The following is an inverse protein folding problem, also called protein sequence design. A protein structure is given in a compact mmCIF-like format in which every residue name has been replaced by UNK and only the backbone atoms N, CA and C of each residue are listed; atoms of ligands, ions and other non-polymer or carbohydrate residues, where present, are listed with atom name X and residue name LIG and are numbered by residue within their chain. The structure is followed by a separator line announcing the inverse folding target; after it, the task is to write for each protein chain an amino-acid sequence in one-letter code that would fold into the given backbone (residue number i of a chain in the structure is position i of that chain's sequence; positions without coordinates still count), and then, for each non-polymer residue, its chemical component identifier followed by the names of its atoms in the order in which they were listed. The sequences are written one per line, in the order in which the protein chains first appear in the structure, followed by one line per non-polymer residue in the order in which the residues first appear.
data_IF_348168947252
#
_entry.id   IF_348168947252
#
_cell.length_a   1.000
_cell.length_b   1.000
_cell.length_c   1.000
_cell.angle_alpha   90.00
_cell.angle_beta   90.00
_cell.angle_gamma   90.00
#
_symmetry.space_group_name_H-M   'P 1'
#
loop_
_entity.id
_entity.type
_entity.pdbx_description
1 polymer ?
#
# COMPACT_ATOMS: atom_id res chain seq x y z
N UNK A 1 3.44 17.81 -21.74
CA UNK A 1 2.58 17.34 -20.37
C UNK A 1 1.63 16.07 -21.52
N UNK A 2 1.81 15.04 -21.03
CA UNK A 2 0.75 14.30 -21.57
C UNK A 2 -1.06 14.11 -20.83
N UNK A 3 -1.76 14.91 -22.21
CA UNK A 3 -3.59 15.11 -21.65
C UNK A 3 -3.54 13.36 -21.15
N UNK A 4 -4.51 12.77 -21.35
CA UNK A 4 -4.15 11.33 -21.05
C UNK A 4 -3.71 10.93 -19.74
N UNK A 5 -2.87 10.91 -19.20
CA UNK A 5 -2.39 11.13 -17.77
C UNK A 5 -2.96 12.14 -16.87
N UNK A 6 -3.03 13.35 -17.75
CA UNK A 6 -3.75 14.40 -16.39
C UNK A 6 -5.30 13.98 -16.35
N UNK A 7 -5.80 13.53 -17.40
CA UNK A 7 -7.57 13.16 -17.29
C UNK A 7 -7.40 12.01 -16.42
N UNK A 8 -6.54 10.72 -16.33
CA UNK A 8 -6.62 9.67 -15.65
C UNK A 8 -6.57 10.09 -13.95
N UNK A 9 -5.81 10.63 -14.07
CA UNK A 9 -5.15 11.86 -12.53
C UNK A 9 -5.92 12.45 -11.70
N UNK A 10 -6.97 13.33 -12.38
CA UNK A 10 -7.94 13.80 -12.22
C UNK A 10 -9.12 13.33 -12.08
N UNK A 11 -9.56 12.41 -12.75
CA UNK A 11 -10.54 11.25 -12.25
C UNK A 11 -10.69 10.31 -10.81
N UNK A 12 -9.07 9.70 -10.85
CA UNK A 12 -8.71 9.45 -9.52
C UNK A 12 -8.45 10.16 -8.44
N UNK A 13 -7.98 11.38 -8.57
CA UNK A 13 -8.49 12.19 -7.50
C UNK A 13 -10.16 12.30 -7.40
N UNK A 14 -10.89 12.84 -8.11
CA UNK A 14 -12.18 12.86 -7.96
C UNK A 14 -12.73 11.73 -7.16
N UNK A 15 -12.82 10.26 -7.82
CA UNK A 15 -13.27 9.27 -7.46
C UNK A 15 -12.57 9.08 -5.95
N UNK A 16 -10.84 9.10 -5.83
CA UNK A 16 -10.66 9.17 -4.25
C UNK A 16 -11.43 10.22 -3.31
N UNK A 17 -11.60 11.34 -3.29
CA UNK A 17 -11.91 12.83 -2.59
C UNK A 17 -13.54 12.27 -2.70
N UNK A 18 -14.46 11.53 -3.69
CA UNK A 18 -15.43 11.12 -2.98
C UNK A 18 -15.43 9.86 -1.94
N UNK A 19 -14.78 9.03 -2.30
CA UNK A 19 -14.90 7.79 -1.98
C UNK A 19 -13.93 6.89 -0.95
N UNK A 20 -12.60 7.84 -1.13
CA UNK A 20 -11.53 7.20 -0.55
C UNK A 20 -11.01 8.38 0.60
N UNK A 21 -11.38 8.63 1.52
CA UNK A 21 -11.14 9.41 2.65
C UNK A 21 -9.59 8.95 3.42
N UNK A 22 -9.31 7.80 3.20
CA UNK A 22 -7.77 6.90 3.41
C UNK A 22 -7.60 5.84 2.29
N UNK A 23 -6.30 5.98 2.63
CA UNK A 23 -5.23 4.92 1.39
C UNK A 23 -6.02 3.55 1.65
N UNK A 24 -6.40 2.96 0.26
CA UNK A 24 -7.13 1.26 0.73
C UNK A 24 -6.06 0.15 1.24
N UNK A 25 -6.57 -0.88 2.26
CA UNK A 25 -5.81 -1.18 2.07
C UNK A 25 -4.86 -2.62 0.82
N UNK A 26 -5.59 -2.32 0.10
CA UNK A 26 -5.77 -3.28 -0.98
C UNK A 26 -4.66 -2.87 -1.60
N UNK A 27 -3.90 -1.70 -1.89
CA UNK A 27 -3.16 -1.00 -2.71
C UNK A 27 -1.34 -1.29 -2.42
N UNK A 28 -1.08 -1.70 -3.47
CA UNK A 28 0.13 -2.11 -2.72
C UNK A 28 1.24 -0.88 -2.88
N UNK A 29 2.18 -0.92 -1.71
CA UNK A 29 3.38 0.26 -1.26
C UNK A 29 4.09 -0.74 -1.88
N UNK A 30 4.74 -1.48 -2.38
CA UNK A 30 5.83 -2.05 -2.93
C UNK A 30 5.84 -2.01 -4.51
N UNK A 31 4.65 -1.77 -5.23
CA UNK A 31 4.66 -1.90 -6.81
C UNK A 31 4.87 -0.50 -7.30
N UNK A 32 4.72 0.55 -6.44
CA UNK A 32 4.92 1.78 -6.58
C UNK A 32 6.34 2.16 -6.46
N UNK A 33 6.83 1.78 -5.31
CA UNK A 33 8.26 1.94 -4.70
C UNK A 33 9.26 0.89 -4.18
N UNK A 34 9.17 -0.40 -4.85
CA UNK A 34 10.42 -0.97 -4.55
C UNK A 34 10.68 -2.14 -5.44
N UNK A 35 11.51 -2.28 -6.33
CA UNK A 35 11.39 -2.97 -7.48
C UNK A 35 10.96 -4.32 -7.32
N UNK A 36 10.67 -5.41 -8.16
CA UNK A 36 10.29 -6.62 -8.02
C UNK A 36 11.26 -7.53 -7.71
N UNK A 37 11.98 -7.34 -8.11
CA UNK A 37 13.29 -7.98 -7.47
C UNK A 37 13.83 -8.08 -6.14
N UNK A 38 13.33 -7.20 -5.54
CA UNK A 38 13.72 -7.14 -3.89
C UNK A 38 13.13 -7.82 -2.86
N UNK A 39 11.82 -8.54 -3.21
CA UNK A 39 11.17 -9.18 -2.24
C UNK A 39 11.38 -10.83 -2.22
N UNK A 40 11.96 -11.26 -3.18
CA UNK A 40 11.76 -12.74 -3.96
C UNK A 40 10.57 -13.34 -3.95
N UNK A 41 9.45 -12.32 -3.66
CA UNK A 41 8.03 -13.21 -3.04
C UNK A 41 7.36 -13.33 -4.38
N UNK A 42 7.73 -12.88 -5.50
CA UNK A 42 6.31 -13.10 -7.01
C UNK A 42 5.35 -12.71 -6.67
N UNK A 43 4.69 -12.23 -5.64
CA UNK A 43 3.45 -11.85 -5.31
C UNK A 43 3.76 -10.31 -5.05
N UNK A 44 2.38 -9.50 -5.15
CA UNK A 44 1.95 -8.20 -4.98
C UNK A 44 1.71 -8.22 -3.55
N UNK A 45 2.64 -7.37 -2.81
CA UNK A 45 2.47 -7.11 -1.45
C UNK A 45 1.48 -5.57 -1.25
N UNK A 46 0.36 -6.03 -0.57
CA UNK A 46 -0.55 -4.95 0.10
C UNK A 46 -0.35 -4.86 1.08
N UNK A 47 -1.16 -3.55 2.23
CA UNK A 47 -1.01 -2.82 2.77
C UNK A 47 -1.70 -4.15 4.04
N UNK A 48 -3.01 -4.86 3.39
CA UNK A 48 -3.51 -5.62 4.31
C UNK A 48 -2.48 -6.80 4.49
N UNK A 49 -1.01 -7.07 3.62
CA UNK A 49 -0.15 -8.34 3.95
C UNK A 49 0.92 -7.44 5.39
N UNK A 50 1.01 -6.66 5.13
CA UNK A 50 2.07 -5.91 6.01
C UNK A 50 2.00 -5.22 7.49
N UNK A 51 0.46 -4.66 7.41
CA UNK A 51 0.02 -3.92 8.68
C UNK A 51 -0.94 -5.07 9.53
N UNK A 52 -0.75 -4.89 10.84
CA UNK A 52 -1.34 -5.60 12.18
C UNK A 52 -3.04 -5.41 11.95
N UNK A 53 -4.11 -5.79 12.63
CA UNK A 53 -4.73 -5.60 13.01
C UNK A 53 -5.53 -4.50 13.47
N UNK A 54 -4.27 -3.81 14.13
CA UNK A 54 -4.57 -2.51 14.66
C UNK A 54 -4.32 -1.19 13.47
N UNK A 55 -4.05 -1.72 12.35
CA UNK A 55 -3.23 -1.14 11.43
C UNK A 55 -1.92 -0.53 11.53
N UNK A 56 -1.56 -1.14 11.97
CA UNK A 56 0.38 -0.65 12.66
C UNK A 56 1.45 -1.51 11.43
N UNK A 57 2.07 -1.12 11.03
CA UNK A 57 3.41 -1.86 10.26
C UNK A 57 4.17 -2.84 11.34
N UNK A 58 3.77 -4.05 11.16
CA UNK A 58 4.51 -5.27 11.04
C UNK A 58 6.03 -4.88 11.44
N UNK A 59 6.72 -5.58 11.77
CA UNK A 59 8.37 -5.28 12.32
C UNK A 59 8.48 -6.32 10.89
N UNK A 60 9.87 -5.80 10.40
CA UNK A 60 10.83 -7.03 10.27
C UNK A 60 10.73 -8.56 10.32
N UNK A 61 11.18 -8.47 11.48
CA UNK A 61 10.93 -10.06 12.32
C UNK A 61 9.59 -11.00 12.06
N UNK A 62 8.00 -10.11 12.20
CA UNK A 62 7.16 -10.34 12.36
C UNK A 62 6.69 -10.72 10.96
N UNK A 63 7.35 -9.75 9.73
CA UNK A 63 7.01 -10.32 8.74
C UNK A 63 7.65 -11.58 7.65
N UNK A 64 8.81 -12.18 8.79
CA UNK A 64 9.89 -12.83 8.69
C UNK A 64 9.35 -13.97 8.87
N UNK A 65 8.44 -14.07 9.76
CA UNK A 65 7.73 -14.86 10.77
C UNK A 65 6.68 -15.67 9.74
N UNK A 66 6.30 -14.62 9.09
CA UNK A 66 5.05 -15.15 8.03
C UNK A 66 5.09 -15.38 6.76
N UNK A 67 6.89 -15.62 6.68
CA UNK A 67 7.27 -16.31 5.32
C UNK A 67 7.65 -15.37 4.59
N UNK A 68 7.56 -13.62 4.61
CA UNK A 68 8.44 -13.01 3.59
C UNK A 68 9.89 -12.81 3.99
N UNK A 69 10.00 -12.86 2.61
CA UNK A 69 11.64 -12.33 2.90
C UNK A 69 11.70 -10.83 2.29
N UNK A 70 11.82 -10.28 3.31
CA UNK A 70 11.88 -8.90 3.11
C UNK A 70 13.28 -8.26 3.76
N UNK A 71 14.57 -8.10 2.64
CA UNK A 71 15.87 -7.03 2.91
C UNK A 71 15.68 -6.29 3.74
N UNK A 72 16.17 -5.62 4.46
CA UNK A 72 16.27 -4.35 5.58
C UNK A 72 15.81 -3.27 4.93
N UNK A 73 16.80 -2.91 3.73
CA UNK A 73 17.00 -1.84 2.76
C UNK A 73 15.13 -1.46 2.41
N UNK A 74 14.59 -2.77 1.86
CA UNK A 74 13.00 -2.42 0.79
C UNK A 74 12.29 -2.34 2.12
N UNK A 75 12.23 -2.83 3.61
CA UNK A 75 11.35 -2.28 4.94
C UNK A 75 11.93 -0.81 5.57
N UNK A 76 13.16 -0.54 4.89
CA UNK A 76 13.35 1.15 5.40
C UNK A 76 12.48 1.72 4.81
N UNK A 77 12.12 1.36 3.11
CA UNK A 77 11.48 2.53 2.15
C UNK A 77 9.99 2.46 2.87
N UNK A 78 9.42 0.72 2.70
CA UNK A 78 8.06 0.45 3.28
C UNK A 78 7.86 1.39 4.58
N UNK A 79 9.10 1.54 5.33
CA UNK A 79 7.98 2.10 6.69
C UNK A 79 8.23 3.64 6.50
N UNK A 80 9.09 4.31 5.55
CA UNK A 80 9.04 5.38 5.56
C UNK A 80 7.65 6.33 4.49
N UNK A 81 7.39 4.89 3.40
CA UNK A 81 5.85 5.23 2.83
C UNK A 81 4.97 5.51 3.94
N UNK A 82 4.77 4.11 4.32
CA UNK A 82 3.66 4.20 5.62
C UNK A 82 3.25 5.31 6.39
N UNK A 83 4.47 5.55 7.28
CA UNK A 83 4.90 7.14 7.72
C UNK A 83 4.09 8.51 7.10
N UNK A 84 4.74 9.11 5.75
CA UNK A 84 4.03 9.33 4.97
C UNK A 84 2.69 9.20 4.54
N UNK A 85 2.40 8.03 4.14
CA UNK A 85 0.61 7.68 4.08
C UNK A 85 -0.09 7.52 5.20
N UNK A 86 0.25 7.04 6.29
CA UNK A 86 -0.63 7.53 7.32
C UNK A 86 -0.82 9.26 7.60
N UNK A 87 0.37 10.13 7.39
CA UNK A 87 0.45 11.16 8.33
C UNK A 87 -0.80 12.38 6.74
N UNK A 88 -0.34 12.27 5.76
CA UNK A 88 -0.93 13.18 4.71
C UNK A 88 -2.37 11.98 4.00
N UNK A 89 -2.80 10.81 4.70
CA UNK A 89 -4.38 10.33 4.56
C UNK A 89 -5.21 9.46 5.53
N UNK A 90 -4.19 9.18 6.34
CA UNK A 90 -4.27 7.58 6.89
C UNK A 90 -4.57 6.67 6.11
N UNK A 91 -4.78 5.23 6.57
CA UNK A 91 -4.59 3.82 5.84
C UNK A 91 -6.24 3.19 6.40
N UNK A 92 -6.60 2.62 5.27
CA UNK A 92 -7.67 1.90 5.82
C UNK A 92 -7.42 0.29 5.95
N UNK A 93 -7.21 0.35 7.26
CA UNK A 93 -7.50 -1.38 7.78
C UNK A 93 -8.65 -2.51 7.66
N UNK A 94 -9.56 -2.01 7.09
CA UNK A 94 -10.94 -3.04 7.10
C UNK A 94 -11.42 -2.64 5.61
N UNK A 95 -11.75 -3.96 4.47
CA UNK A 95 -12.20 -4.08 3.42
C UNK A 95 -13.80 -2.39 3.46
N UNK A 96 -13.58 -1.64 2.60
CA UNK A 96 -14.68 -1.00 2.54
C UNK A 96 -15.54 -1.07 1.39
N UNK A 97 -17.02 -0.79 1.08
CA UNK A 97 -17.77 -1.23 0.21
C UNK A 97 -16.51 -1.19 -1.26
N UNK A 98 -16.27 -0.71 -2.01
CA UNK A 98 -15.77 -0.62 -3.26
C UNK A 98 -14.74 -1.29 -3.00
N UNK A 99 -13.65 -2.29 -1.74
CA UNK A 99 -13.19 -3.19 -2.35
C UNK A 99 -13.74 -4.32 -2.36
N UNK A 100 -15.12 -4.86 -1.94
CA UNK A 100 -15.77 -5.83 -2.08
C UNK A 100 -16.02 -6.14 -3.74
N UNK A 101 -15.84 -4.98 -4.61
CA UNK A 101 -16.08 -4.49 -5.93
C UNK A 101 -14.93 -5.25 -7.10
N UNK A 102 -13.83 -5.30 -6.34
CA UNK A 102 -12.42 -5.73 -6.50
C UNK A 102 -11.91 -6.94 -6.20
N UNK A 103 -12.75 -7.60 -5.57
CA UNK A 103 -12.22 -9.01 -5.80
C UNK A 103 -13.15 -9.85 -6.98
#
# INVERSE_FOLDING_TARGET
RHIIRCSLLKVWKEIKHKHYMKIPGWVSVMEALIHPNALETGRKIRYYDVLNTQGELKTNQELRQQGMKIEWWPYLQLKMRYKKDIEEFGIEVKPNQLDKILE
#
